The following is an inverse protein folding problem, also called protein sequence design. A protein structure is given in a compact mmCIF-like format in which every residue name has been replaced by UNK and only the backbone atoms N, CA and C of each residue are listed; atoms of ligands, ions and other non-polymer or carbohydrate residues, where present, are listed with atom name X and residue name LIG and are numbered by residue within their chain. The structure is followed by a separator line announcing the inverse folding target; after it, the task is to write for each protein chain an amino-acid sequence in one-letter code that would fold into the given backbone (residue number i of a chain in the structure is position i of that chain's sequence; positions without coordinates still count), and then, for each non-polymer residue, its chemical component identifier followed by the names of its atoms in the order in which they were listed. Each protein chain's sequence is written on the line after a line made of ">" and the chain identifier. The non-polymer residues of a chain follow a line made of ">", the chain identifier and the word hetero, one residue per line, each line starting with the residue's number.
data_IF_317041946531
#
_entry.id   IF_317041946531
#
_cell.length_a   1.000
_cell.length_b   1.000
_cell.length_c   1.000
_cell.angle_alpha   90.00
_cell.angle_beta   90.00
_cell.angle_gamma   90.00
#
_symmetry.space_group_name_H-M   'P 1'
#
loop_
_entity.id
_entity.type
_entity.pdbx_description
1 polymer ?
#
# COMPACT_ATOMS: atom_id res chain seq x y z
N UNK A 1 15.58 -3.68 -15.76
CA UNK A 1 14.70 -5.02 -15.45
C UNK A 1 15.00 -6.70 -16.96
N UNK A 2 15.91 -7.34 -15.90
CA UNK A 2 15.97 -8.32 -16.53
C UNK A 2 14.69 -9.26 -16.77
N UNK A 3 15.00 -10.44 -17.94
CA UNK A 3 13.30 -10.57 -18.16
C UNK A 3 12.53 -10.67 -17.00
N UNK A 4 11.22 -10.92 -16.76
CA UNK A 4 10.58 -10.74 -15.49
C UNK A 4 9.76 -12.28 -15.30
N UNK A 5 10.60 -13.14 -14.87
CA UNK A 5 9.94 -14.22 -15.28
C UNK A 5 8.52 -14.54 -14.21
N UNK A 6 7.51 -14.66 -14.98
CA UNK A 6 6.28 -14.59 -14.17
C UNK A 6 6.21 -15.70 -12.84
N UNK A 7 7.20 -16.84 -13.07
CA UNK A 7 6.95 -18.19 -12.28
C UNK A 7 8.43 -17.81 -11.00
N UNK A 8 9.26 -16.34 -11.07
CA UNK A 8 10.29 -16.25 -10.54
C UNK A 8 11.01 -14.77 -10.43
N UNK A 9 10.19 -13.83 -9.97
CA UNK A 9 10.29 -12.00 -10.24
C UNK A 9 11.63 -11.89 -9.30
N UNK A 10 12.50 -11.09 -9.68
CA UNK A 10 13.62 -10.67 -8.49
C UNK A 10 13.27 -10.33 -7.27
N UNK A 11 13.74 -11.35 -6.52
CA UNK A 11 13.56 -10.25 -5.04
C UNK A 11 14.01 -9.61 -4.08
N UNK A 12 15.19 -9.49 -4.79
CA UNK A 12 16.22 -8.87 -4.37
C UNK A 12 16.37 -7.17 -4.72
N UNK A 13 15.83 -6.79 -6.17
CA UNK A 13 15.94 -5.65 -6.72
C UNK A 13 15.03 -4.56 -6.38
N UNK A 14 14.83 -3.44 -6.36
CA UNK A 14 14.21 -2.86 -6.81
C UNK A 14 13.36 -3.36 -7.86
N UNK A 15 11.95 -3.04 -8.49
CA UNK A 15 11.49 -2.60 -7.64
C UNK A 15 10.41 -3.16 -6.41
N UNK A 16 11.04 -4.85 -6.55
CA UNK A 16 10.58 -5.61 -5.63
C UNK A 16 10.69 -5.27 -3.71
N UNK A 17 11.85 -4.60 -3.77
CA UNK A 17 12.05 -4.67 -2.41
C UNK A 17 11.40 -3.46 -1.53
N UNK A 18 11.15 -2.50 -2.51
CA UNK A 18 9.74 -1.47 -2.44
C UNK A 18 8.57 -2.02 -1.87
N UNK A 19 8.05 -2.48 -3.06
CA UNK A 19 7.02 -3.23 -2.72
C UNK A 19 6.56 -4.21 -1.83
N UNK A 20 7.66 -5.10 -1.51
CA UNK A 20 7.55 -5.69 0.42
C UNK A 20 8.24 -4.95 1.32
N UNK A 21 8.22 -3.98 1.24
CA UNK A 21 8.58 -2.60 2.05
C UNK A 21 7.56 -2.36 2.47
N UNK A 22 6.25 -2.40 1.52
CA UNK A 22 4.99 -1.95 2.12
C UNK A 22 4.08 -2.74 2.85
N UNK A 23 3.48 -2.03 4.35
CA UNK A 23 2.76 -2.47 5.25
C UNK A 23 1.56 -3.06 5.12
N UNK A 24 0.70 -1.63 4.73
CA UNK A 24 -0.90 -1.71 4.78
C UNK A 24 -1.84 -0.88 3.54
N UNK A 25 -0.86 -1.93 2.26
CA UNK A 25 -1.80 -1.28 1.22
C UNK A 25 -3.41 -0.91 0.96
N UNK A 26 -3.94 -0.02 0.79
CA UNK A 26 -5.02 0.48 1.39
C UNK A 26 -5.43 0.60 -0.09
N UNK A 27 -5.24 0.80 -1.39
CA UNK A 27 -5.52 0.88 -2.66
C UNK A 27 -4.42 0.28 -3.70
N UNK A 28 -4.06 -0.28 -4.28
CA UNK A 28 -3.91 -0.28 -5.92
C UNK A 28 -4.53 0.31 -6.97
N UNK A 29 -3.55 0.93 -8.04
CA UNK A 29 -3.88 1.75 -9.28
C UNK A 29 -3.16 1.51 -10.73
N UNK A 30 -3.87 0.33 -11.72
CA UNK A 30 -3.27 0.63 -12.97
C UNK A 30 -3.46 1.09 -14.23
N UNK A 31 -2.99 1.81 -14.85
CA UNK A 31 -3.03 2.62 -15.94
C UNK A 31 -2.74 2.34 -17.12
N UNK A 32 -2.76 1.95 -18.00
CA UNK A 32 -2.55 1.58 -19.47
C UNK A 32 -3.34 2.31 -20.53
N UNK A 33 -2.64 2.59 -21.53
CA UNK A 33 -3.70 3.21 -23.05
C UNK A 33 -4.82 2.22 -23.17
N UNK A 34 -6.01 2.14 -23.64
CA UNK A 34 -7.17 1.59 -23.85
C UNK A 34 -7.46 0.47 -24.91
N UNK A 35 -6.27 0.20 -25.38
CA UNK A 35 -6.11 -0.77 -26.46
C UNK A 35 -5.65 -2.17 -25.72
N UNK A 36 -5.00 -2.12 -24.40
CA UNK A 36 -4.51 -3.15 -23.61
C UNK A 36 -5.45 -3.47 -23.18
N UNK A 37 -6.88 -3.15 -22.65
CA UNK A 37 -7.64 -3.06 -22.01
C UNK A 37 -8.07 -4.59 -22.04
N UNK A 38 -8.61 -5.13 -23.17
CA UNK A 38 -8.99 -6.81 -23.20
C UNK A 38 -8.68 -7.34 -22.50
N UNK A 39 -6.93 -7.38 -22.87
CA UNK A 39 -5.57 -7.79 -22.16
C UNK A 39 -5.71 -8.29 -21.19
N UNK A 40 -5.71 -7.10 -20.48
CA UNK A 40 -5.63 -6.83 -19.27
C UNK A 40 -6.96 -7.23 -18.25
N UNK A 41 -8.13 -7.07 -18.55
CA UNK A 41 -8.95 -7.51 -18.57
C UNK A 41 -9.41 -8.97 -17.97
N UNK A 42 -9.10 -9.28 -19.20
CA UNK A 42 -8.83 -10.99 -18.84
C UNK A 42 -8.22 -11.68 -17.93
N UNK A 43 -6.95 -11.13 -17.90
CA UNK A 43 -5.62 -11.46 -16.84
C UNK A 43 -5.97 -11.08 -15.65
N UNK A 44 -6.48 -9.76 -15.42
CA UNK A 44 -6.27 -9.27 -13.86
C UNK A 44 -7.27 -9.42 -13.77
N UNK A 45 -8.93 -9.30 -14.17
CA UNK A 45 -9.97 -9.18 -13.49
C UNK A 45 -10.76 -10.87 -13.54
N UNK A 46 -10.50 -11.31 -15.06
CA UNK A 46 -11.51 -12.41 -15.21
C UNK A 46 -10.74 -14.13 -14.62
N UNK A 47 -9.21 -13.81 -14.86
CA UNK A 47 -8.62 -15.42 -14.28
C UNK A 47 -7.70 -15.20 -13.46
N UNK A 48 -7.65 -13.68 -12.86
CA UNK A 48 -7.09 -14.11 -11.50
C UNK A 48 -8.17 -13.82 -10.11
N UNK A 49 -7.44 -14.46 -9.13
CA UNK A 49 -7.93 -14.32 -8.20
C UNK A 49 -8.14 -12.98 -7.05
N UNK A 50 -9.25 -12.76 -6.85
CA UNK A 50 -9.79 -11.45 -6.44
C UNK A 50 -9.26 -11.31 -4.64
N UNK A 51 -8.64 -10.33 -4.41
CA UNK A 51 -8.26 -10.54 -2.84
C UNK A 51 -9.05 -10.04 -2.30
N UNK A 52 -9.05 -10.48 -0.81
CA UNK A 52 -9.92 -10.79 0.31
C UNK A 52 -9.46 -10.57 1.41
N UNK A 53 -10.07 -9.69 1.89
CA UNK A 53 -9.78 -9.29 2.99
C UNK A 53 -10.68 -9.34 4.34
N UNK A 54 -10.45 -9.58 6.09
CA UNK A 54 -11.60 -10.05 6.59
C UNK A 54 -11.63 -8.79 7.51
N UNK A 55 -12.93 -8.50 8.02
CA UNK A 55 -13.32 -7.72 9.03
C UNK A 55 -13.63 -8.50 10.24
N UNK A 56 -13.23 -8.22 11.33
CA UNK A 56 -13.72 -8.38 12.75
C UNK A 56 -13.47 -7.77 13.89
N UNK A 57 -14.72 -7.66 14.77
CA UNK A 57 -14.49 -6.80 15.87
C UNK A 57 -13.94 -7.86 17.30
N UNK A 58 -13.06 -7.37 17.89
CA UNK A 58 -12.18 -8.02 19.04
C UNK A 58 -11.41 -7.74 19.50
N UNK A 59 -11.13 -8.18 20.84
CA UNK A 59 -10.33 -7.13 22.11
C UNK A 59 -8.72 -7.49 21.30
N UNK A 60 -7.83 -6.71 21.73
CA UNK A 60 -6.15 -7.25 21.69
C UNK A 60 -5.62 -8.60 21.99
N UNK A 61 -6.15 -8.90 22.92
CA UNK A 61 -6.08 -10.09 23.81
C UNK A 61 -6.05 -11.38 23.02
N UNK A 62 -7.15 -11.61 22.11
CA UNK A 62 -7.45 -12.91 20.95
C UNK A 62 -6.39 -13.25 20.16
N UNK A 63 -5.29 -11.84 19.76
CA UNK A 63 -3.87 -12.38 19.01
C UNK A 63 -3.01 -13.04 20.01
N UNK A 64 -3.32 -13.23 20.76
CA UNK A 64 -2.36 -13.81 22.19
C UNK A 64 -2.55 -15.11 22.60
N UNK A 65 -3.53 -15.25 21.95
CA UNK A 65 -4.11 -16.71 22.65
C UNK A 65 -4.05 -18.18 21.65
N UNK A 66 -3.32 -19.08 22.25
CA UNK A 66 -2.97 -20.17 21.97
C UNK A 66 -2.39 -20.40 20.47
N UNK A 67 -4.05 -20.53 19.98
CA UNK A 67 -4.56 -20.99 18.77
C UNK A 67 -4.01 -19.85 17.45
N UNK A 68 -4.34 -18.93 17.89
CA UNK A 68 -4.51 -17.76 16.83
C UNK A 68 -3.26 -17.06 16.83
N UNK A 69 -1.79 -17.12 17.61
CA UNK A 69 -0.83 -16.88 17.79
C UNK A 69 0.25 -18.09 17.03
N UNK A 70 -0.37 -19.55 17.37
CA UNK A 70 0.66 -20.35 16.88
C UNK A 70 0.20 -20.38 15.49
N UNK A 71 -0.70 -20.84 14.73
CA UNK A 71 -1.47 -20.73 13.43
C UNK A 71 -0.68 -19.64 12.25
N UNK A 72 -1.31 -18.56 13.27
CA UNK A 72 -1.15 -17.02 12.20
C UNK A 72 -0.29 -16.28 12.12
N UNK A 73 0.09 -16.05 12.84
CA UNK A 73 1.52 -15.01 13.95
C UNK A 73 2.35 -15.54 13.29
N UNK A 74 2.99 -16.70 14.12
CA UNK A 74 4.53 -17.96 14.01
C UNK A 74 4.17 -18.51 12.91
N UNK A 75 3.50 -19.53 12.40
CA UNK A 75 3.40 -20.28 11.43
C UNK A 75 2.82 -19.61 10.13
N UNK A 76 2.47 -18.83 9.99
CA UNK A 76 1.09 -17.84 9.09
C UNK A 76 1.90 -16.28 8.91
N UNK A 77 1.24 -15.81 8.15
CA UNK A 77 2.19 -14.25 7.65
C UNK A 77 0.69 -13.60 7.52
N UNK A 78 0.03 -13.25 8.70
CA UNK A 78 -1.50 -12.64 8.96
C UNK A 78 -0.58 -11.01 8.94
N UNK A 79 -1.17 -10.39 7.73
CA UNK A 79 -0.85 -9.06 8.25
C UNK A 79 -2.99 -7.95 8.98
N UNK A 80 -2.52 -7.56 9.94
CA UNK A 80 -3.70 -6.94 10.44
C UNK A 80 -3.35 -5.63 11.00
N UNK A 81 -4.61 -4.47 10.91
CA UNK A 81 -4.82 -3.26 11.20
C UNK A 81 -5.83 -2.78 12.07
N UNK A 82 -6.10 -2.52 13.12
CA UNK A 82 -7.10 -2.23 14.06
C UNK A 82 -7.48 -0.46 13.51
N UNK A 83 -9.02 -0.10 13.46
CA UNK A 83 -9.34 0.92 13.32
C UNK A 83 -8.66 2.02 14.22
N UNK A 84 -8.87 3.33 13.84
CA UNK A 84 -8.30 5.09 14.65
C UNK A 84 -6.77 5.17 13.68
N UNK A 85 -6.90 6.63 14.13
CA UNK A 85 -5.49 7.17 13.61
C UNK A 85 -4.24 7.26 14.43
N UNK A 86 -3.01 6.81 14.39
CA UNK A 86 -1.96 6.75 15.74
C UNK A 86 -2.24 7.91 16.09
N UNK A 87 -2.40 9.31 15.59
CA UNK A 87 -1.92 10.48 16.02
C UNK A 87 -3.05 10.66 17.18
N UNK A 88 -4.14 9.73 17.25
CA UNK A 88 -5.27 10.58 17.90
C UNK A 88 -5.45 9.73 18.89
N UNK A 89 -6.19 8.32 18.13
CA UNK A 89 -6.58 6.76 18.74
C UNK A 89 -5.29 6.10 19.45
N UNK A 90 -6.02 5.41 20.65
CA UNK A 90 -5.13 4.31 20.18
C UNK A 90 -5.20 3.47 19.17
N UNK A 91 -4.28 2.81 18.65
CA UNK A 91 -3.94 1.86 17.44
C UNK A 91 -3.23 0.52 17.54
N UNK A 92 -3.65 -0.59 16.81
CA UNK A 92 -2.80 -1.31 16.69
C UNK A 92 -2.41 -2.52 15.55
N UNK A 93 -1.42 -2.61 15.53
CA UNK A 93 -0.96 -3.07 14.21
C UNK A 93 -0.15 -4.16 14.26
N UNK A 94 -0.46 -5.33 13.64
CA UNK A 94 0.62 -6.56 13.42
C UNK A 94 0.74 -6.82 11.56
N UNK A 95 2.45 -7.02 11.92
CA UNK A 95 2.61 -6.86 10.56
C UNK A 95 3.89 -8.01 10.40
N UNK A 96 4.51 -9.11 9.75
CA UNK A 96 5.49 -9.81 9.81
C UNK A 96 6.07 -10.02 11.39
N UNK A 97 4.83 -10.39 12.07
CA UNK A 97 4.91 -11.19 13.77
C UNK A 97 5.50 -9.83 14.07
N UNK A 98 5.68 -8.55 14.06
CA UNK A 98 5.43 -7.36 14.91
C UNK A 98 4.53 -6.83 15.32
N UNK A 99 4.21 -6.80 16.33
CA UNK A 99 2.88 -5.95 17.13
C UNK A 99 3.31 -4.84 17.74
N UNK A 100 2.51 -3.82 16.67
CA UNK A 100 3.07 -2.22 17.44
C UNK A 100 1.65 -1.57 18.21
N UNK A 101 2.01 -1.34 19.33
CA UNK A 101 0.56 -0.17 19.71
C UNK A 101 1.04 0.99 20.04
N UNK A 102 0.15 1.79 19.24
CA UNK A 102 0.48 3.78 19.01
C UNK A 102 -0.52 3.98 20.31
N UNK A 103 0.06 4.47 22.17
CA UNK A 103 -0.98 4.48 23.06
C UNK A 103 -0.61 6.42 22.89
N UNK A 104 -2.11 6.50 23.60
CA UNK A 104 -1.83 8.06 24.35
C UNK A 104 -1.24 7.41 25.75
N UNK A 105 -1.16 8.66 26.60
CA UNK A 105 -0.13 8.80 27.67
C UNK A 105 -0.93 8.00 28.88
N UNK A 106 -2.13 7.87 28.77
CA UNK A 106 -3.24 7.48 30.11
C UNK A 106 -2.97 5.71 29.97
N UNK A 107 -3.13 5.93 28.50
CA UNK A 107 -3.33 4.01 27.81
C UNK A 107 -2.06 3.52 28.23
N UNK A 108 -1.00 3.76 28.01
CA UNK A 108 0.60 3.30 27.99
C UNK A 108 0.98 3.95 29.74
N UNK A 109 0.75 4.59 30.50
CA UNK A 109 1.37 4.72 31.85
C UNK A 109 0.33 3.04 32.76
N UNK A 110 -0.82 3.36 32.12
CA UNK A 110 -1.68 2.24 32.90
C UNK A 110 -1.27 0.90 32.42
N UNK A 111 -1.30 0.67 31.33
CA UNK A 111 -0.65 -0.33 30.25
C UNK A 111 0.53 -0.93 31.52
N UNK A 112 1.37 0.02 31.38
CA UNK A 112 3.06 -0.17 32.25
C UNK A 112 3.56 -1.21 31.27
N UNK A 113 3.82 -0.88 29.83
CA UNK A 113 4.70 -1.88 29.10
C UNK A 113 5.66 -0.39 28.44
N UNK A 114 6.75 -1.37 28.45
CA UNK A 114 8.14 -0.65 27.82
C UNK A 114 7.82 -0.47 26.16
N UNK A 115 8.08 0.93 26.36
CA UNK A 115 7.86 1.67 25.09
C UNK A 115 9.09 2.83 25.12
N UNK A 116 8.46 3.61 23.73
CA UNK A 116 9.29 4.69 23.48
C UNK A 116 7.87 5.97 23.10
N UNK A 117 8.60 7.07 23.04
CA UNK A 117 8.23 8.35 22.92
C UNK A 117 7.82 7.84 21.32
N UNK A 118 7.13 8.51 20.70
CA UNK A 118 6.40 8.64 19.19
C UNK A 118 5.90 10.23 18.64
N UNK A 119 6.58 10.02 17.88
CA UNK A 119 6.42 11.82 16.94
C UNK A 119 6.90 12.95 17.40
N UNK A 120 6.43 14.14 16.94
CA UNK A 120 7.87 15.39 17.23
C UNK A 120 7.84 15.60 18.56
N UNK A 121 8.99 15.91 19.16
CA UNK A 121 8.88 16.56 20.78
C UNK A 121 8.93 18.00 20.06
N UNK A 122 7.92 18.69 21.02
CA UNK A 122 7.88 19.73 21.56
C UNK A 122 6.92 21.19 20.55
N UNK A 123 6.19 20.12 19.94
CA UNK A 123 5.06 21.68 19.16
C UNK A 123 3.81 21.55 20.11
N UNK A 124 3.80 22.79 20.21
CA UNK A 124 2.86 23.50 21.31
C UNK A 124 1.33 22.60 20.43
N UNK A 125 0.37 22.00 21.65
CA UNK A 125 -0.77 21.52 20.56
C UNK A 125 -0.96 20.19 20.41
N UNK A 126 0.35 19.21 20.51
CA UNK A 126 0.27 18.20 19.87
C UNK A 126 0.50 17.01 21.18
N UNK A 127 -0.19 16.51 21.75
CA UNK A 127 -0.51 15.24 22.57
C UNK A 127 0.08 14.54 22.44
N UNK A 128 1.68 14.01 23.40
CA UNK A 128 2.80 13.23 23.33
C UNK A 128 1.86 11.61 23.56
N UNK A 129 2.66 11.12 22.71
CA UNK A 129 2.22 9.37 21.94
C UNK A 129 3.35 8.64 22.48
N UNK A 130 2.86 7.60 22.11
CA UNK A 130 3.82 6.21 22.51
C UNK A 130 3.99 4.85 21.69
N UNK A 131 4.91 4.71 21.43
CA UNK A 131 4.91 3.42 20.63
C UNK A 131 5.77 2.40 21.39
N UNK A 132 4.86 1.54 21.80
CA UNK A 132 4.99 0.10 22.30
C UNK A 132 5.24 -1.06 21.10
N UNK A 133 5.99 -1.80 21.10
CA UNK A 133 6.75 -2.99 19.88
C UNK A 133 7.01 -4.21 20.64
N UNK A 134 6.46 -5.76 20.22
CA UNK A 134 6.65 -6.60 20.62
C UNK A 134 6.77 -7.44 19.06
N UNK A 135 7.86 -8.14 18.73
CA UNK A 135 7.99 -8.98 17.93
C UNK A 135 6.96 -10.58 18.27
N UNK A 136 6.37 -11.09 17.99
CA UNK A 136 5.44 -12.02 18.30
C UNK A 136 5.85 -13.48 18.05
N UNK A 137 7.19 -13.65 17.15
CA UNK A 137 7.40 -14.70 16.87
C UNK A 137 8.93 -14.83 17.91
N UNK A 138 9.58 -14.00 18.34
CA UNK A 138 10.58 -14.12 19.07
C UNK A 138 10.32 -15.52 20.21
N UNK A 139 10.99 -15.98 20.44
CA UNK A 139 10.90 -17.33 21.66
C UNK A 139 10.22 -17.16 22.59
N UNK A 140 10.35 -15.50 23.39
CA UNK A 140 10.09 -15.18 24.70
C UNK A 140 9.02 -14.71 24.58
N UNK A 141 7.87 -14.76 23.38
CA UNK A 141 6.64 -15.14 23.46
C UNK A 141 6.33 -15.53 23.11
N UNK A 142 5.94 -16.38 24.53
CA UNK A 142 5.27 -17.91 24.86
C UNK A 142 4.49 -17.71 26.27
N UNK A 143 3.37 -18.13 26.23
CA UNK A 143 3.08 -18.04 27.70
C UNK A 143 4.20 -19.03 28.47
N UNK A 144 3.77 -18.26 29.86
CA UNK A 144 4.64 -18.57 31.38
C UNK A 144 6.29 -17.27 30.94
N UNK A 145 6.44 -16.69 29.82
CA UNK A 145 7.23 -16.07 30.34
C UNK A 145 6.78 -14.56 30.68
N UNK A 146 7.87 -14.15 31.46
CA UNK A 146 7.56 -12.36 32.10
C UNK A 146 6.91 -11.55 31.34
N UNK A 147 8.12 -11.05 29.72
CA UNK A 147 7.20 -10.46 29.15
C UNK A 147 6.23 -10.39 28.03
N UNK A 148 5.58 -11.63 27.87
CA UNK A 148 4.29 -12.12 27.52
C UNK A 148 3.50 -12.52 28.31
N UNK A 149 3.63 -12.62 29.60
CA UNK A 149 2.69 -12.64 30.65
C UNK A 149 2.28 -11.01 31.10
N UNK A 150 3.60 -10.04 30.67
CA UNK A 150 2.73 -8.56 31.09
C UNK A 150 2.08 -7.97 30.15
N UNK A 151 2.56 -8.60 28.80
CA UNK A 151 1.65 -8.13 27.45
C UNK A 151 -0.03 -8.69 27.61
N UNK A 152 0.01 -10.01 28.27
CA UNK A 152 -1.16 -10.99 28.35
C UNK A 152 -2.27 -9.69 29.33
N UNK A 153 -1.53 -9.45 30.70
CA UNK A 153 -1.93 -8.36 31.38
C UNK A 153 -2.80 -7.20 31.20
N UNK A 154 -1.59 -6.42 30.26
CA UNK A 154 -2.58 -5.76 29.75
C UNK A 154 -3.60 -5.68 28.92
N UNK A 155 -3.24 -6.55 28.05
CA UNK A 155 -4.26 -6.86 27.14
C UNK A 155 -6.30 -7.71 28.11
N UNK A 156 -5.63 -7.87 29.16
CA UNK A 156 -7.27 -8.32 30.23
C UNK A 156 -7.71 -6.94 30.93
N UNK A 157 -6.71 -6.14 31.00
CA UNK A 157 -7.10 -4.94 32.25
C UNK A 157 -7.14 -3.69 31.47
N UNK A 158 -6.52 -3.29 30.31
CA UNK A 158 -6.03 -2.50 30.02
C UNK A 158 -6.68 -2.05 28.21
N UNK A 159 -6.42 -3.07 27.63
CA UNK A 159 -6.81 -3.27 26.30
C UNK A 159 -7.98 -4.41 26.03
N UNK A 160 -8.98 -4.31 27.34
CA UNK A 160 -10.15 -5.30 27.37
C UNK A 160 -11.63 -5.05 26.27
N UNK A 161 -11.61 -3.75 25.90
CA UNK A 161 -12.40 -3.60 24.83
C UNK A 161 -12.23 -3.83 23.26
N UNK A 162 -12.77 -4.43 22.55
CA UNK A 162 -12.98 -4.56 21.37
C UNK A 162 -13.21 -3.85 20.70
N UNK A 163 -12.10 -4.10 19.50
CA UNK A 163 -11.82 -3.05 18.66
C UNK A 163 -11.81 -3.70 16.87
N UNK A 164 -12.40 -2.39 15.71
CA UNK A 164 -12.76 -2.95 14.49
C UNK A 164 -11.18 -3.92 13.99
N UNK A 165 -10.92 -4.72 13.48
CA UNK A 165 -9.95 -5.09 13.05
C UNK A 165 -9.97 -5.61 11.66
N UNK A 166 -9.18 -4.78 10.44
CA UNK A 166 -8.88 -5.46 9.12
C UNK A 166 -7.67 -6.45 8.95
N UNK A 167 -8.01 -7.87 8.68
CA UNK A 167 -7.08 -8.92 8.32
C UNK A 167 -6.96 -8.91 6.96
N UNK A 168 -6.01 -9.50 6.38
CA UNK A 168 -5.45 -10.15 5.47
C UNK A 168 -4.14 -11.14 5.32
N UNK A 169 -4.40 -12.23 4.58
CA UNK A 169 -2.88 -13.26 4.65
C UNK A 169 -2.23 -12.66 3.21
N UNK A 170 -0.73 -12.34 3.59
CA UNK A 170 0.06 -11.88 2.86
C UNK A 170 0.91 -13.28 1.91
N UNK A 171 0.50 -14.87 2.40
CA UNK A 171 0.38 -15.74 1.90
C UNK A 171 -0.57 -16.35 0.14
N UNK A 172 -0.51 -17.37 -0.34
CA UNK A 172 -1.62 -18.00 -1.20
C UNK A 172 -2.38 -18.98 0.09
N UNK A 173 -2.42 -19.19 1.02
CA UNK A 173 -3.43 -19.57 2.48
C UNK A 173 -3.79 -18.42 2.72
N UNK A 174 -5.14 -18.56 2.65
CA UNK A 174 -5.71 -17.75 3.80
C UNK A 174 -5.67 -17.92 5.06
N UNK A 175 -6.19 -16.81 5.96
CA UNK A 175 -5.38 -16.81 7.14
C UNK A 175 -6.65 -17.70 7.76
N UNK A 176 -6.47 -18.67 8.79
CA UNK A 176 -7.13 -19.92 9.45
C UNK A 176 -7.90 -18.84 10.15
N UNK A 177 -9.10 -18.41 10.17
CA UNK A 177 -10.04 -17.65 10.62
C UNK A 177 -10.84 -18.65 12.06
N UNK A 178 -10.93 -20.15 11.61
CA UNK A 178 -11.63 -21.12 12.42
C UNK A 178 -11.51 -20.46 14.40
N UNK A 179 -10.49 -20.15 14.81
CA UNK A 179 -10.13 -19.94 16.01
C UNK A 179 -10.95 -18.01 16.20
N UNK A 180 -11.51 -17.70 15.56
CA UNK A 180 -12.25 -16.42 15.60
C UNK A 180 -13.36 -16.29 15.16
N UNK A 181 -14.14 -17.79 14.33
CA UNK A 181 -15.33 -18.19 14.81
C UNK A 181 -16.30 -17.56 16.07
N UNK A 182 -16.24 -16.94 16.88
CA UNK A 182 -16.77 -16.67 18.06
C UNK A 182 -17.05 -15.43 17.72
N UNK A 183 -16.19 -14.14 17.07
CA UNK A 183 -16.52 -13.08 16.76
C UNK A 183 -17.05 -12.40 15.34
N UNK A 184 -17.56 -13.73 14.65
CA UNK A 184 -18.18 -13.57 13.24
C UNK A 184 -17.35 -12.82 12.48
N UNK A 185 -16.04 -13.01 12.28
CA UNK A 185 -15.70 -12.44 11.06
C UNK A 185 -16.30 -12.67 9.80
N UNK A 186 -16.44 -11.43 8.92
CA UNK A 186 -16.60 -11.05 7.43
C UNK A 186 -15.92 -10.74 6.89
N UNK A 187 -15.69 -11.93 5.69
CA UNK A 187 -15.03 -11.55 4.55
C UNK A 187 -15.41 -10.39 3.56
N UNK A 188 -14.38 -10.02 2.80
CA UNK A 188 -14.80 -9.16 2.19
C UNK A 188 -13.98 -8.94 0.59
N UNK A 189 -14.71 -9.66 -0.48
CA UNK A 189 -13.98 -10.16 -2.06
C UNK A 189 -13.56 -8.49 -2.57
N UNK A 190 -12.59 -8.34 -2.63
CA UNK A 190 -12.10 -6.84 -3.25
C UNK A 190 -12.50 -6.38 -4.68
N UNK A 191 -13.85 -6.24 -5.02
CA UNK A 191 -13.73 -6.07 -6.33
C UNK A 191 -13.48 -4.78 -7.31
N UNK A 192 -12.75 -5.03 -8.72
CA UNK A 192 -11.96 -4.33 -9.64
C UNK A 192 -13.09 -3.07 -10.15
N UNK A 193 -13.04 -1.54 -10.05
CA UNK A 193 -13.31 -0.60 -10.25
C UNK A 193 -12.71 -0.64 -11.63
N UNK A 194 -13.35 0.03 -12.54
CA UNK A 194 -13.06 0.31 -13.93
C UNK A 194 -13.48 1.56 -14.24
N UNK A 195 -12.75 2.78 -14.80
CA UNK A 195 -12.73 4.26 -15.14
C UNK A 195 -12.31 4.16 -16.77
N UNK A 196 -12.78 4.35 -17.32
CA UNK A 196 -11.97 4.90 -18.67
C UNK A 196 -12.58 6.59 -19.32
N UNK A 197 -10.83 7.35 -19.50
CA UNK A 197 -10.82 8.89 -19.88
C UNK A 197 -10.73 8.48 -21.08
N UNK A 198 -11.48 9.32 -21.60
CA UNK A 198 -11.33 9.88 -23.33
C UNK A 198 -11.23 11.04 -23.57
N UNK A 199 -10.15 11.03 -24.73
CA UNK A 199 -10.37 12.84 -25.31
C UNK A 199 -8.81 13.59 -24.66
N UNK A 200 -7.49 12.62 -23.99
CA UNK A 200 -6.89 13.33 -22.92
C UNK A 200 -6.05 13.90 -24.28
N UNK A 201 -4.89 14.59 -23.05
CA UNK A 201 -4.28 15.20 -23.99
C UNK A 201 -2.56 13.98 -24.37
N UNK A 202 -2.30 13.44 -25.48
CA UNK A 202 -1.74 12.45 -25.92
C UNK A 202 -0.03 13.50 -24.97
N UNK A 203 0.59 11.79 -24.35
CA UNK A 203 1.39 12.93 -23.31
C UNK A 203 3.19 11.41 -23.47
N UNK A 204 4.05 11.40 -23.79
CA UNK A 204 5.08 10.78 -23.99
C UNK A 204 6.04 10.27 -23.06
N UNK A 205 5.09 9.05 -22.41
CA UNK A 205 5.67 8.59 -21.12
C UNK A 205 7.31 7.65 -21.17
N UNK A 206 8.19 8.71 -21.85
CA UNK A 206 9.46 8.25 -21.63
C UNK A 206 10.33 8.99 -21.05
N UNK A 207 11.60 8.76 -20.75
CA UNK A 207 12.94 9.82 -20.34
C UNK A 207 13.41 9.99 -21.40
N UNK A 208 13.49 11.44 -22.02
CA UNK A 208 14.46 11.45 -22.95
C UNK A 208 15.90 10.71 -23.38
N UNK A 209 16.25 10.61 -24.05
CA UNK A 209 17.78 10.09 -24.21
C UNK A 209 18.29 10.58 -23.99
N UNK A 210 18.70 11.89 -24.65
CA UNK A 210 19.80 12.87 -23.97
C UNK A 210 20.10 13.09 -22.24
N UNK A 211 18.78 13.07 -21.62
CA UNK A 211 18.67 12.76 -20.50
C UNK A 211 19.50 12.59 -19.94
N UNK A 212 19.47 11.01 -20.23
CA UNK A 212 20.20 9.66 -20.31
C UNK A 212 21.84 9.66 -20.25
N UNK A 213 21.92 10.19 -21.30
CA UNK A 213 23.36 10.19 -22.17
C UNK A 213 24.08 11.11 -21.28
N UNK A 214 23.54 12.30 -20.95
CA UNK A 214 24.33 12.99 -20.36
C UNK A 214 24.07 13.19 -18.56
N UNK A 215 24.04 12.12 -17.98
CA UNK A 215 23.69 12.26 -16.78
C UNK A 215 22.72 13.16 -16.03
N UNK A 216 22.36 14.22 -16.80
CA UNK A 216 21.49 15.40 -16.34
C UNK A 216 20.18 15.05 -15.10
N UNK A 217 20.65 15.09 -14.42
CA UNK A 217 19.96 15.11 -12.94
C UNK A 217 18.86 15.94 -12.48
N UNK A 218 18.95 17.07 -13.00
CA UNK A 218 17.73 18.13 -12.88
C UNK A 218 16.96 18.15 -13.71
N UNK A 219 17.25 17.76 -15.27
CA UNK A 219 16.27 17.27 -16.42
C UNK A 219 15.51 16.24 -15.81
N UNK A 220 15.96 15.09 -15.44
CA UNK A 220 15.38 14.50 -15.14
C UNK A 220 14.71 13.67 -13.66
N UNK A 221 15.07 14.74 -13.08
CA UNK A 221 13.94 15.23 -11.69
C UNK A 221 12.68 15.90 -11.93
N UNK A 222 13.42 17.01 -12.59
CA UNK A 222 11.78 17.66 -13.58
C UNK A 222 10.51 16.90 -14.47
N UNK A 223 11.56 16.15 -15.49
CA UNK A 223 10.63 14.90 -16.23
C UNK A 223 9.86 14.34 -15.62
N UNK A 224 10.41 13.50 -14.43
CA UNK A 224 10.06 12.58 -13.58
C UNK A 224 8.74 12.94 -12.81
N UNK A 225 8.89 14.15 -12.21
CA UNK A 225 7.64 15.04 -11.72
C UNK A 225 6.54 15.45 -12.32
N UNK A 226 6.93 16.15 -14.26
CA UNK A 226 5.66 15.81 -14.82
C UNK A 226 5.29 15.13 -14.92
N UNK A 227 6.20 13.72 -15.13
CA UNK A 227 5.05 12.64 -15.53
C UNK A 227 4.16 11.88 -14.71
N UNK A 228 5.01 12.19 -13.14
CA UNK A 228 3.82 11.52 -12.10
C UNK A 228 3.51 12.32 -11.55
N UNK A 229 3.04 13.98 -12.13
CA UNK A 229 1.76 14.27 -11.49
C UNK A 229 0.58 14.27 -12.73
N UNK A 230 1.14 14.07 -14.19
CA UNK A 230 0.18 13.84 -15.13
C UNK A 230 -0.48 12.45 -14.82
N UNK A 231 0.09 11.26 -13.71
CA UNK A 231 -0.35 10.07 -13.35
C UNK A 231 -1.12 10.36 -12.38
N UNK A 232 -0.94 11.10 -11.79
CA UNK A 232 -1.76 11.84 -10.44
C UNK A 232 -3.09 11.70 -10.97
N UNK A 233 -3.04 13.47 -11.64
CA UNK A 233 -4.30 13.45 -12.41
C UNK A 233 -4.77 12.74 -12.93
N UNK A 234 -4.55 11.49 -13.72
CA UNK A 234 -5.50 10.20 -14.42
C UNK A 234 -5.87 9.60 -13.35
N UNK A 235 -5.16 9.65 -12.05
CA UNK A 235 -5.93 8.62 -10.90
C UNK A 235 -6.67 9.76 -10.14
N UNK A 236 -6.99 10.96 -10.73
CA UNK A 236 -8.05 12.14 -9.63
C UNK A 236 -9.23 11.50 -10.53
N UNK A 237 -8.62 11.20 -12.11
CA UNK A 237 -9.76 11.73 -13.12
C UNK A 237 -10.05 13.33 -13.09
N UNK A 238 -9.03 13.92 -12.99
CA UNK A 238 -9.12 15.13 -13.27
C UNK A 238 -9.13 16.00 -14.57
N UNK A 239 -10.11 16.90 -14.61
CA UNK A 239 -10.35 17.50 -15.87
C UNK A 239 -9.67 17.80 -16.26
N UNK A 240 -8.63 18.66 -15.77
CA UNK A 240 -7.14 19.27 -16.29
C UNK A 240 -6.36 18.38 -17.08
N UNK A 241 -6.39 17.27 -17.38
CA UNK A 241 -5.59 16.54 -18.55
C UNK A 241 -6.75 16.13 -19.88
N UNK A 242 -7.81 16.56 -20.02
CA UNK A 242 -8.64 16.64 -21.16
C UNK A 242 -8.04 17.55 -22.37
N UNK A 243 -7.77 17.11 -23.22
CA UNK A 243 -7.23 17.69 -24.57
C UNK A 243 -7.71 19.23 -24.82
N UNK A 244 -9.57 19.41 -24.07
CA UNK A 244 -10.12 20.73 -24.58
C UNK A 244 -9.79 21.51 -23.40
N UNK A 245 -9.15 21.54 -22.20
CA UNK A 245 -9.45 22.13 -21.03
C UNK A 245 -9.15 23.47 -21.61
N UNK A 246 -9.51 24.10 -20.73
CA UNK A 246 -9.52 25.59 -21.13
C UNK A 246 -9.31 26.49 -19.85
N UNK A 247 -8.84 26.48 -18.95
CA UNK A 247 -8.97 26.90 -17.52
C UNK A 247 -8.14 27.82 -17.32
N UNK A 248 -8.79 29.47 -16.55
CA UNK A 248 -8.35 30.47 -16.28
C UNK A 248 -6.45 30.31 -15.93
N UNK A 249 -5.65 30.58 -16.32
CA UNK A 249 -4.89 30.64 -15.76
C UNK A 249 -3.86 31.33 -14.59
N UNK A 250 -5.26 31.79 -13.62
CA UNK A 250 -4.65 32.29 -12.83
C UNK A 250 -5.27 31.11 -12.08
N UNK A 251 -6.09 30.38 -12.14
CA UNK A 251 -6.79 29.11 -11.26
C UNK A 251 -6.04 28.13 -11.50
N UNK A 252 -5.30 27.90 -12.80
CA UNK A 252 -4.41 26.52 -13.21
C UNK A 252 -3.84 26.97 -14.13
N UNK A 253 -2.22 26.67 -13.61
CA UNK A 253 -1.28 26.78 -14.54
C UNK A 253 -0.65 25.34 -15.05
N UNK A 254 -1.31 24.59 -14.61
CA UNK A 254 -0.56 23.39 -15.01
C UNK A 254 -1.32 22.66 -16.60
N UNK A 255 -0.16 22.12 -17.30
CA UNK A 255 -0.03 22.06 -18.72
C UNK A 255 0.31 20.42 -19.06
N UNK A 256 -0.06 19.38 -19.58
CA UNK A 256 0.11 18.07 -19.65
C UNK A 256 1.87 18.09 -20.22
N UNK A 257 2.33 16.99 -19.75
CA UNK A 257 3.71 17.02 -20.68
C UNK A 257 3.59 16.51 -21.88
N UNK A 258 4.95 17.33 -22.49
CA UNK A 258 5.22 17.19 -23.98
C UNK A 258 4.58 15.63 -24.24
N UNK A 259 3.82 15.80 -25.97
CA UNK A 259 3.53 14.80 -26.53
C UNK A 259 3.31 14.97 -27.56
N UNK A 260 3.59 14.15 -28.90
CA UNK A 260 3.12 14.13 -30.49
C UNK A 260 2.11 14.33 -31.07
N UNK A 261 1.26 15.30 -30.18
CA UNK A 261 0.29 15.76 -30.87
C UNK A 261 -0.82 14.82 -30.43
N UNK A 262 -1.82 15.36 -30.96
CA UNK A 262 -3.32 14.17 -30.89
C UNK A 262 -3.72 14.07 -29.69
N UNK A 263 -4.53 12.85 -29.58
CA UNK A 263 -5.67 12.70 -27.82
C UNK A 263 -5.10 10.73 -28.07
N UNK A 264 -4.97 10.92 -26.39
CA UNK A 264 -5.19 9.33 -26.09
C UNK A 264 -6.39 9.18 -25.43
N UNK A 265 -6.58 7.67 -25.33
CA UNK A 265 -7.84 6.93 -24.09
C UNK A 265 -6.92 6.22 -22.94
N UNK A 266 -7.13 6.36 -22.07
CA UNK A 266 -6.91 5.70 -21.10
C UNK A 266 -7.58 4.81 -20.53
N UNK A 267 -7.37 3.69 -19.70
CA UNK A 267 -8.04 3.23 -18.84
C UNK A 267 -7.58 3.09 -17.12
N UNK A 268 -8.29 2.97 -16.49
CA UNK A 268 -7.77 3.25 -15.10
C UNK A 268 -8.86 1.71 -14.38
N UNK A 269 -7.64 0.58 -14.00
CA UNK A 269 -7.88 -0.42 -13.24
C UNK A 269 -8.02 0.46 -11.79
N UNK A 270 -8.56 -0.19 -10.44
CA UNK A 270 -8.54 0.28 -8.95
C UNK A 270 -9.03 -0.89 -8.68
N UNK A 271 -8.03 -1.30 -7.18
CA UNK A 271 -8.78 -1.90 -5.84
C UNK A 271 -8.50 -1.40 -5.09
N UNK A 272 -9.63 -1.59 -4.14
CA UNK A 272 -9.54 -0.89 -2.74
C UNK A 272 -10.05 -1.56 -1.34
N UNK A 273 -9.06 -1.90 -0.16
CA UNK A 273 -9.22 -2.34 0.61
C UNK A 273 -7.84 -2.82 1.33
N UNK A 274 -7.76 -4.01 2.28
CA UNK A 274 -6.55 -4.09 2.61
C UNK A 274 -5.87 -5.18 1.71
N UNK A 275 -5.16 -4.59 0.85
CA UNK A 275 -4.37 -5.94 0.02
C UNK A 275 -2.48 -6.09 0.68
N UNK A 276 -2.05 -7.86 0.43
CA UNK A 276 -1.08 -7.91 0.69
C UNK A 276 0.08 -7.32 -0.44
N UNK A 277 1.21 -7.37 -0.01
CA UNK A 277 2.66 -6.46 -0.71
C UNK A 277 2.53 -8.16 -1.70
N UNK A 278 2.51 -8.96 -1.51
CA UNK A 278 2.44 -10.25 -2.37
C UNK A 278 1.76 -10.39 -3.56
N UNK A 279 0.00 -10.03 -3.29
CA UNK A 279 -0.98 -9.74 -4.42
C UNK A 279 -0.42 -8.78 -4.98
N UNK A 280 0.20 -7.82 -4.65
CA UNK A 280 0.56 -6.21 -5.67
C UNK A 280 2.19 -6.79 -6.70
N UNK A 281 2.28 -7.63 -5.38
CA UNK A 281 3.77 -8.25 -6.88
C UNK A 281 3.45 -8.92 -7.90
N UNK A 282 2.45 -9.85 -7.26
CA UNK A 282 1.55 -10.92 -8.25
C UNK A 282 0.82 -10.18 -9.59
N UNK A 283 0.09 -9.00 -9.32
CA UNK A 283 -0.48 -8.44 -9.97
C UNK A 283 0.46 -7.35 -10.76
N UNK A 284 1.17 -6.85 -10.86
CA UNK A 284 2.86 -6.13 -10.99
C UNK A 284 3.16 -7.10 -12.37
N UNK A 285 3.29 -8.21 -11.91
CA UNK A 285 4.00 -8.96 -12.71
C UNK A 285 3.30 -9.61 -13.97
N UNK A 286 2.08 -10.01 -13.65
CA UNK A 286 1.13 -10.80 -14.70
C UNK A 286 0.93 -9.15 -15.90
N UNK A 287 0.77 -8.28 -14.80
CA UNK A 287 0.11 -6.86 -15.51
C UNK A 287 1.71 -6.36 -16.81
N UNK A 288 2.74 -6.46 -16.19
CA UNK A 288 3.69 -6.54 -17.17
C UNK A 288 4.19 -7.50 -18.30
N UNK A 289 3.64 -9.12 -17.59
CA UNK A 289 3.58 -10.05 -19.01
C UNK A 289 2.50 -9.69 -19.29
N UNK A 290 0.78 -9.19 -19.54
CA UNK A 290 0.17 -8.86 -20.26
C UNK A 290 0.06 -7.62 -21.57
N UNK A 291 0.92 -6.63 -21.17
CA UNK A 291 1.05 -5.23 -21.66
C UNK A 291 2.07 -5.68 -22.48
N UNK A 292 1.43 -5.74 -23.58
CA UNK A 292 2.84 -5.37 -24.58
C UNK A 292 3.77 -4.60 -24.34
N UNK A 293 5.05 -4.72 -24.80
CA UNK A 293 6.26 -4.09 -24.61
C UNK A 293 6.37 -2.49 -25.56
N UNK A 294 5.63 -2.57 -26.38
CA UNK A 294 5.28 -1.04 -27.20
C UNK A 294 4.42 -0.27 -26.80
N UNK A 295 3.71 -0.54 -25.46
CA UNK A 295 2.78 0.20 -24.80
C UNK A 295 3.14 0.23 -23.00
N UNK A 296 2.63 0.95 -22.89
CA UNK A 296 3.15 2.10 -21.48
C UNK A 296 2.01 1.63 -20.18
N UNK A 297 2.75 0.97 -19.20
CA UNK A 297 2.00 0.31 -18.32
C UNK A 297 2.18 1.54 -17.03
N UNK A 298 0.95 2.18 -16.03
CA UNK A 298 1.81 2.69 -14.56
C UNK A 298 0.74 1.85 -13.36
N UNK A 299 1.46 1.45 -12.39
CA UNK A 299 0.74 0.80 -11.39
C UNK A 299 1.15 1.65 -10.10
N UNK A 300 0.42 1.95 -9.28
CA UNK A 300 0.45 2.50 -8.27
C UNK A 300 -0.24 1.86 -7.03
N UNK A 301 0.31 1.72 -5.72
CA UNK A 301 0.49 1.79 -4.58
C UNK A 301 0.15 2.46 -3.33
N UNK A 302 -1.02 2.80 -2.99
CA UNK A 302 -0.64 3.29 -1.47
C UNK A 302 -1.49 2.98 -0.22
N UNK A 303 -0.52 3.12 0.61
CA UNK A 303 -0.76 2.36 1.83
C UNK A 303 -1.95 3.43 2.79
N UNK A 304 -2.79 2.37 4.01
CA UNK A 304 -3.70 3.66 4.54
C UNK A 304 -2.82 4.53 5.78
N UNK A 305 -3.13 5.74 5.54
CA UNK A 305 -2.49 6.85 6.10
C UNK A 305 -1.94 6.18 8.06
N UNK A 306 -0.65 7.01 8.14
CA UNK A 306 -0.16 6.49 9.56
C UNK A 306 -0.58 7.81 10.68
N UNK A 307 -0.82 8.93 9.99
CA UNK A 307 -1.04 9.98 10.80
C UNK A 307 -1.78 11.33 10.18
N UNK A 308 -1.61 12.04 11.54
CA UNK A 308 -2.67 13.26 10.90
C UNK A 308 -2.69 14.33 9.74
N UNK A 309 -1.75 14.33 8.98
CA UNK A 309 -1.42 14.80 7.62
C UNK A 309 -2.07 14.23 6.84
N UNK A 310 -2.60 12.69 6.67
CA UNK A 310 -3.08 11.80 5.69
C UNK A 310 -1.83 11.39 4.93
N UNK A 311 -0.68 11.95 5.12
CA UNK A 311 0.50 11.13 4.44
C UNK A 311 0.35 9.57 4.78
N UNK A 312 0.72 8.86 3.77
CA UNK A 312 0.33 7.29 3.06
C UNK A 312 2.12 7.25 2.22
N UNK A 313 2.54 5.83 2.63
CA UNK A 313 3.19 5.23 2.10
C UNK A 313 3.00 4.87 0.50
N UNK A 314 3.70 4.71 -0.36
CA UNK A 314 3.34 4.51 -1.74
C UNK A 314 4.37 4.24 -2.82
N UNK A 315 4.23 3.47 -3.87
CA UNK A 315 5.21 3.48 -4.75
C UNK A 315 4.40 3.80 -6.32
N UNK A 316 4.76 4.39 -7.24
CA UNK A 316 4.21 4.23 -8.63
C UNK A 316 5.18 3.95 -9.12
N UNK A 317 5.22 2.51 -10.41
CA UNK A 317 5.78 2.37 -11.13
C UNK A 317 5.50 2.26 -12.54
N UNK A 318 6.14 2.96 -13.60
CA UNK A 318 5.85 2.93 -14.66
C UNK A 318 6.28 2.49 -15.43
N UNK A 319 6.50 1.19 -16.22
CA UNK A 319 7.32 1.00 -17.49
C UNK A 319 6.67 1.55 -18.96
N UNK A 320 7.90 2.73 -19.75
CA UNK A 320 7.24 3.31 -20.73
C UNK A 320 7.25 2.34 -22.08
N UNK A 321 7.20 2.68 -23.37
CA UNK A 321 6.90 2.24 -24.39
C UNK A 321 8.15 1.88 -25.29
N UNK A 322 7.96 0.79 -25.63
CA UNK A 322 9.13 0.24 -26.44
C UNK A 322 10.66 -0.31 -25.64
N UNK A 323 10.59 0.09 -24.34
CA UNK A 323 11.93 -0.24 -23.11
C UNK A 323 11.18 -1.50 -22.14
N UNK A 324 11.08 -2.82 -22.73
CA UNK A 324 10.53 -3.69 -21.52
C UNK A 324 11.40 -3.85 -20.66
N UNK A 325 12.60 -3.51 -20.37
CA UNK A 325 14.04 -3.74 -19.46
C UNK A 325 13.91 -2.36 -19.12
N UNK A 326 13.06 -1.22 -18.82
CA UNK A 326 13.05 -0.19 -18.32
C UNK A 326 11.98 0.33 -17.52
N UNK A 327 12.25 1.47 -16.18
CA UNK A 327 11.18 2.04 -15.44
C UNK A 327 11.53 3.34 -15.05
N UNK A 328 10.44 3.75 -14.66
CA UNK A 328 10.56 4.84 -13.78
C UNK A 328 9.84 4.22 -12.53
N UNK A 329 10.56 4.56 -11.06
CA UNK A 329 10.04 3.97 -10.02
C UNK A 329 9.97 5.55 -9.04
N UNK A 330 8.57 6.22 -8.69
CA UNK A 330 8.58 7.25 -7.64
C UNK A 330 8.00 6.29 -6.18
N UNK A 331 8.58 6.90 -5.04
CA UNK A 331 8.45 6.02 -3.49
C UNK A 331 8.24 7.21 -2.97
N UNK A 332 6.67 7.10 -2.16
CA UNK A 332 6.37 8.20 -1.39
C UNK A 332 6.62 7.43 0.19
N UNK A 333 7.09 8.31 0.76
CA UNK A 333 7.55 7.52 2.65
C UNK A 333 6.92 8.81 3.56
N UNK A 334 5.56 8.54 4.17
CA UNK A 334 5.61 9.22 4.91
C UNK A 334 6.45 9.40 6.39
N UNK A 335 7.39 10.52 6.41
CA UNK A 335 8.42 10.59 7.48
C UNK A 335 7.62 10.58 9.14
N UNK A 336 8.21 9.47 9.98
CA UNK A 336 7.74 9.31 11.12
C UNK A 336 8.43 10.11 12.23
N UNK A 337 8.30 11.28 11.70
CA UNK A 337 9.27 13.07 12.79
C UNK A 337 8.10 13.01 13.74
#
# INVERSE_FOLDING_TARGET
>A
MGHVDPKQPPQRSKPWTAIAALDFIHKVELIAPLECYPTLREKLVEQRQRPVYTRVVMPLGQLLEADFLSRNVKNGNITMLSQGRADTDNVFSLHKGLLNLHLDKETFERAGLAGKPFGAKGNRGLKPRWIVSYDLRDPSMTHGKKGFNRLLYACQHVFDKPVTWLLCSAGPNSPDLECLGGHAPTSITIEPATATMQQLSHVTLTLPACIRADGDRQALEETATELYEWLSLVRLQSPRIAAGDSVDPFLSRYCAPPGNGGQTQVLLLGWQGLIAASWLRDLITEALAACTPQHWISISATCFPRGVSGNADGITLLRPPGAPGEYLLWETKCSDR
#
